data_IF_446423405016
#
_entry.id   IF_446423405016
#
_cell.length_a   1.000
_cell.length_b   1.000
_cell.length_c   1.000
_cell.angle_alpha   90.00
_cell.angle_beta   90.00
_cell.angle_gamma   90.00
#
_symmetry.space_group_name_H-M   'P 1'
#
loop_
_entity.id
_entity.type
_entity.pdbx_description
1 polymer ?
#
# COMPACT_ATOMS: atom_id res chain seq x y z
N UNK A 1 14.26 -27.32 -39.73
CA UNK A 1 13.50 -25.89 -40.49
C UNK A 1 12.28 -26.25 -41.10
N UNK A 2 11.69 -27.70 -40.66
CA UNK A 2 10.25 -27.51 -41.57
C UNK A 2 8.89 -27.20 -40.19
N UNK A 3 9.38 -27.31 -39.18
CA UNK A 3 8.29 -26.77 -38.05
C UNK A 3 8.60 -25.60 -38.12
N UNK A 4 9.26 -24.32 -37.97
CA UNK A 4 9.69 -22.83 -37.26
C UNK A 4 8.60 -22.32 -38.75
N UNK A 5 8.98 -23.22 -40.16
CA UNK A 5 8.04 -22.40 -41.33
C UNK A 5 6.70 -22.91 -41.42
N UNK A 6 6.05 -23.83 -40.96
CA UNK A 6 4.85 -23.96 -40.43
C UNK A 6 4.20 -23.02 -39.48
N UNK A 7 4.60 -22.60 -38.53
CA UNK A 7 4.53 -21.83 -37.43
C UNK A 7 4.08 -20.53 -37.47
N UNK A 8 5.02 -19.74 -38.30
CA UNK A 8 5.19 -18.44 -39.36
C UNK A 8 4.21 -18.47 -40.61
N UNK A 9 3.27 -19.43 -41.09
CA UNK A 9 2.48 -19.53 -42.14
C UNK A 9 1.02 -19.47 -41.24
N UNK A 10 1.05 -20.26 -40.18
CA UNK A 10 -0.22 -20.04 -38.79
C UNK A 10 -0.25 -18.59 -38.80
N UNK A 11 0.72 -18.42 -38.10
CA UNK A 11 0.46 -17.08 -36.98
C UNK A 11 0.20 -15.85 -39.05
N UNK A 12 0.33 -16.21 -40.12
CA UNK A 12 0.56 -15.35 -40.97
C UNK A 12 -1.36 -15.23 -41.67
N UNK A 13 -1.66 -16.72 -41.70
CA UNK A 13 -3.06 -16.91 -41.61
C UNK A 13 -4.01 -16.62 -40.54
N UNK A 14 -3.38 -16.49 -39.47
CA UNK A 14 -4.21 -16.10 -38.27
C UNK A 14 -4.89 -14.41 -38.19
N UNK A 15 -3.64 -13.99 -38.93
CA UNK A 15 -3.57 -12.34 -38.97
C UNK A 15 -4.85 -12.37 -39.90
N UNK A 16 -4.56 -12.81 -41.13
CA UNK A 16 -5.13 -12.72 -42.23
C UNK A 16 -6.95 -12.80 -41.96
N UNK A 17 -7.23 -14.08 -41.19
CA UNK A 17 -8.54 -14.59 -40.73
C UNK A 17 -8.89 -13.23 -39.75
N UNK A 18 -8.29 -12.93 -38.79
CA UNK A 18 -8.36 -12.12 -37.91
C UNK A 18 -9.27 -10.82 -38.68
N UNK A 19 -8.69 -10.24 -39.61
CA UNK A 19 -8.47 -8.98 -40.33
C UNK A 19 -10.18 -9.13 -41.58
N UNK A 20 -10.37 -10.50 -41.83
CA UNK A 20 -11.79 -10.52 -42.71
C UNK A 20 -13.03 -10.58 -41.73
N UNK A 21 -12.70 -10.87 -40.47
CA UNK A 21 -13.92 -11.05 -39.67
C UNK A 21 -13.94 -10.00 -38.46
N UNK A 22 -13.31 -8.57 -38.83
CA UNK A 22 -13.27 -7.80 -37.88
C UNK A 22 -14.18 -7.45 -37.01
N UNK A 23 -15.43 -7.34 -36.97
CA UNK A 23 -16.82 -7.26 -36.00
C UNK A 23 -16.67 -8.41 -34.94
N UNK A 24 -16.48 -9.88 -35.23
CA UNK A 24 -16.84 -10.81 -34.59
C UNK A 24 -15.50 -11.00 -33.51
N UNK A 25 -14.40 -10.60 -34.00
CA UNK A 25 -12.65 -11.17 -33.33
C UNK A 25 -12.95 -9.67 -32.28
N UNK A 26 -13.12 -8.65 -32.77
CA UNK A 26 -13.44 -7.87 -31.56
C UNK A 26 -14.20 -7.53 -31.05
N UNK A 27 -15.33 -8.04 -31.08
CA UNK A 27 -16.30 -8.46 -29.90
C UNK A 27 -15.79 -9.89 -28.94
N UNK A 28 -14.82 -10.54 -29.60
CA UNK A 28 -14.58 -11.37 -28.80
C UNK A 28 -12.83 -11.20 -28.12
N UNK A 29 -12.28 -10.52 -28.46
CA UNK A 29 -11.09 -9.72 -27.63
C UNK A 29 -12.16 -8.96 -26.76
N UNK A 30 -12.88 -7.86 -26.70
CA UNK A 30 -13.45 -6.73 -25.80
C UNK A 30 -13.86 -8.09 -24.80
N UNK A 31 -14.42 -9.16 -24.51
CA UNK A 31 -14.68 -9.81 -23.16
C UNK A 31 -13.15 -9.89 -22.42
N UNK A 32 -11.97 -10.32 -23.17
CA UNK A 32 -10.43 -10.21 -22.87
C UNK A 32 -10.44 -9.00 -22.36
N UNK A 33 -10.07 -7.99 -22.84
CA UNK A 33 -10.12 -6.57 -23.15
C UNK A 33 -10.50 -6.06 -21.35
N UNK A 34 -11.77 -5.85 -21.42
CA UNK A 34 -12.27 -5.61 -20.36
C UNK A 34 -12.10 -6.41 -18.83
N UNK A 35 -11.86 -7.91 -19.14
CA UNK A 35 -11.59 -8.90 -17.98
C UNK A 35 -9.84 -8.57 -17.32
N UNK A 36 -8.86 -8.40 -18.40
CA UNK A 36 -7.55 -8.13 -18.48
C UNK A 36 -7.10 -6.84 -17.60
N UNK A 37 -8.29 -5.81 -18.17
CA UNK A 37 -8.21 -4.49 -17.75
C UNK A 37 -8.51 -4.17 -16.39
N UNK A 38 -10.12 -4.38 -16.29
CA UNK A 38 -9.54 -4.51 -14.33
C UNK A 38 -9.46 -5.11 -14.13
N UNK A 39 -8.34 -6.33 -14.18
CA UNK A 39 -7.58 -7.15 -13.05
C UNK A 39 -6.87 -6.04 -12.96
N UNK A 40 -5.54 -5.75 -13.91
CA UNK A 40 -4.33 -5.06 -14.24
C UNK A 40 -4.78 -3.31 -13.04
N UNK A 41 -6.17 -2.90 -13.15
CA UNK A 41 -6.50 -1.75 -12.96
C UNK A 41 -6.61 -1.74 -11.23
N UNK A 42 -7.19 -2.72 -11.07
CA UNK A 42 -7.68 -3.29 -9.83
C UNK A 42 -6.35 -3.67 -8.93
N UNK A 43 -5.27 -4.34 -9.81
CA UNK A 43 -4.27 -5.04 -8.52
C UNK A 43 -3.05 -3.55 -8.61
N UNK A 44 -3.03 -3.17 -9.80
CA UNK A 44 -2.16 -2.01 -9.83
C UNK A 44 -2.26 -0.59 -8.75
N UNK A 45 -3.56 -0.57 -8.94
CA UNK A 45 -4.52 0.40 -7.80
C UNK A 45 -3.70 -0.01 -6.53
N UNK A 46 -4.57 -0.58 -5.90
CA UNK A 46 -4.39 -1.76 -4.65
C UNK A 46 -2.85 -1.73 -4.16
N UNK A 47 -2.20 -1.80 -4.90
CA UNK A 47 -0.88 -2.60 -5.15
C UNK A 47 0.05 -0.75 -4.55
N UNK A 48 -0.22 0.19 -5.60
CA UNK A 48 0.46 1.70 -5.31
C UNK A 48 -0.37 2.03 -4.00
N UNK A 49 -1.47 2.23 -3.76
CA UNK A 49 -2.22 2.45 -2.18
C UNK A 49 -1.25 2.10 -1.59
N UNK A 50 -1.17 0.92 -1.47
CA UNK A 50 -0.54 -0.58 0.05
C UNK A 50 0.87 0.45 -0.23
N UNK A 51 1.56 0.49 -1.42
CA UNK A 51 2.83 0.90 -1.17
C UNK A 51 3.47 2.15 -0.70
N UNK A 52 2.46 3.01 -0.97
CA UNK A 52 2.34 4.88 -0.20
C UNK A 52 1.77 4.06 0.98
N UNK A 53 1.01 3.82 1.75
CA UNK A 53 0.73 3.53 2.78
C UNK A 53 1.76 2.69 4.04
N UNK A 54 2.15 1.78 3.30
CA UNK A 54 3.41 0.88 3.71
C UNK A 54 5.01 2.05 3.79
N UNK A 55 5.15 2.65 2.63
CA UNK A 55 6.16 3.69 2.96
C UNK A 55 5.77 4.89 3.95
N UNK A 56 4.82 5.28 4.19
CA UNK A 56 4.68 6.03 5.44
C UNK A 56 4.27 5.57 6.59
N UNK A 57 4.46 4.09 6.78
CA UNK A 57 4.44 3.49 8.59
C UNK A 57 5.61 3.45 8.53
N UNK A 58 6.40 2.45 7.11
CA UNK A 58 7.81 2.01 7.11
C UNK A 58 8.75 3.03 7.70
N UNK A 59 8.47 4.91 7.85
CA UNK A 59 9.48 5.60 8.18
C UNK A 59 9.04 6.17 9.31
N UNK A 60 8.21 5.25 10.49
CA UNK A 60 8.14 5.58 12.09
C UNK A 60 8.45 4.51 12.76
N UNK A 61 9.65 3.48 11.83
CA UNK A 61 10.41 2.52 12.58
C UNK A 61 9.93 1.16 12.89
N UNK A 62 10.46 0.27 12.21
CA UNK A 62 10.32 -1.05 12.74
C UNK A 62 10.55 -1.68 13.44
N UNK A 63 11.16 -0.96 14.85
CA UNK A 63 11.71 -0.96 15.88
C UNK A 63 11.01 -0.23 16.95
N UNK A 64 9.86 0.03 16.96
CA UNK A 64 9.27 1.08 17.51
C UNK A 64 7.82 0.63 18.17
N UNK A 65 7.87 -0.06 19.53
CA UNK A 65 6.74 0.09 20.52
C UNK A 65 6.22 1.59 21.17
N UNK A 66 5.12 1.58 20.84
CA UNK A 66 3.71 2.62 22.04
C UNK A 66 3.27 2.03 22.82
N UNK A 67 3.71 2.34 23.84
CA UNK A 67 2.83 1.71 25.23
C UNK A 67 2.02 3.09 25.41
N UNK A 68 0.44 2.87 25.15
CA UNK A 68 -0.67 3.91 25.85
C UNK A 68 -1.18 3.48 27.21
N UNK A 69 -0.90 4.12 27.97
CA UNK A 69 -1.77 3.99 29.60
C UNK A 69 -2.44 4.57 29.77
N UNK A 70 -3.87 4.50 29.32
CA UNK A 70 -4.65 5.56 30.22
C UNK A 70 -5.11 5.40 31.64
N UNK A 71 -4.68 4.27 32.27
CA UNK A 71 -4.29 3.87 33.72
C UNK A 71 -5.28 3.80 34.56
N UNK A 72 -5.96 3.90 35.43
CA UNK A 72 -6.95 3.44 36.60
C UNK A 72 -7.15 4.41 37.51
N UNK A 73 -8.03 4.05 38.01
CA UNK A 73 -8.76 5.38 39.05
C UNK A 73 -7.91 5.60 39.94
N UNK A 74 -6.90 4.39 40.72
CA UNK A 74 -5.96 4.66 41.20
C UNK A 74 -4.59 4.62 41.24
N UNK A 75 -3.92 4.99 40.03
CA UNK A 75 -3.34 5.08 38.94
C UNK A 75 -3.04 5.43 37.62
N UNK A 76 -3.62 7.11 37.63
CA UNK A 76 -3.62 7.60 36.29
C UNK A 76 -2.02 7.67 35.78
N UNK A 77 -2.02 6.74 34.42
CA UNK A 77 -0.87 6.71 33.75
C UNK A 77 0.26 6.23 34.52
N UNK A 78 1.90 6.19 33.90
CA UNK A 78 2.90 6.21 34.59
C UNK A 78 3.68 6.95 35.08
N UNK A 79 4.27 7.16 36.69
CA UNK A 79 5.41 7.98 36.95
C UNK A 79 6.48 7.80 36.19
N UNK A 80 7.74 8.58 36.73
CA UNK A 80 9.27 8.34 36.03
C UNK A 80 9.88 7.19 36.95
N UNK A 81 9.73 6.48 37.60
CA UNK A 81 9.93 5.30 38.34
C UNK A 81 9.76 4.54 37.43
N UNK A 82 8.15 4.20 37.02
CA UNK A 82 8.27 3.46 36.30
C UNK A 82 8.55 3.46 34.59
N UNK A 83 8.95 4.49 34.05
CA UNK A 83 9.84 4.84 33.11
C UNK A 83 11.16 4.16 33.29
N UNK A 84 12.16 4.38 34.66
CA UNK A 84 13.48 3.79 34.72
C UNK A 84 13.12 2.27 34.91
N UNK A 85 12.08 1.56 35.31
CA UNK A 85 11.62 -0.26 35.34
C UNK A 85 11.37 -0.36 33.91
N UNK A 86 11.22 0.15 33.08
CA UNK A 86 10.88 0.16 31.63
C UNK A 86 12.44 0.00 31.11
N UNK A 87 13.45 1.52 31.30
CA UNK A 87 14.59 1.42 31.01
C UNK A 87 15.15 0.22 30.68
N UNK A 88 14.97 -0.61 32.17
CA UNK A 88 16.42 -1.45 32.58
C UNK A 88 15.84 -2.69 31.81
N UNK A 89 14.59 -3.06 30.70
CA UNK A 89 14.22 -3.82 30.58
C UNK A 89 15.08 -4.47 29.21
N UNK A 90 16.10 -5.54 29.47
CA UNK A 90 16.76 -6.54 28.18
C UNK A 90 15.86 -5.94 26.78
N UNK A 91 16.68 -5.54 26.05
CA UNK A 91 16.24 -5.17 24.30
C UNK A 91 15.88 -4.13 24.39
N UNK A 92 15.74 -3.56 25.44
CA UNK A 92 15.50 -1.75 24.91
C UNK A 92 16.19 -0.43 25.22
N UNK A 93 16.37 -0.15 23.84
CA UNK A 93 17.70 0.86 23.48
C UNK A 93 17.52 1.94 23.82
N UNK A 94 15.89 2.46 24.05
CA UNK A 94 16.07 3.93 24.65
C UNK A 94 14.22 4.08 24.72
N UNK A 95 13.80 4.91 25.55
CA UNK A 95 12.46 5.50 26.07
C UNK A 95 11.99 7.14 25.42
N UNK A 96 11.44 7.29 25.19
CA UNK A 96 10.45 8.70 24.69
C UNK A 96 9.45 8.58 25.46
N UNK A 97 9.03 9.41 26.15
CA UNK A 97 7.63 9.73 26.96
C UNK A 97 6.98 10.39 25.92
N UNK A 98 5.70 10.58 25.68
CA UNK A 98 4.66 10.97 24.54
C UNK A 98 3.34 12.03 25.80
N UNK A 99 3.36 12.99 25.66
CA UNK A 99 2.35 14.03 25.98
C UNK A 99 1.50 15.10 25.35
N UNK A 100 0.44 14.86 24.52
CA UNK A 100 -0.15 16.02 23.56
C UNK A 100 -1.24 16.59 24.43
N UNK A 101 -0.85 17.61 24.20
CA UNK A 101 -2.02 19.04 24.60
C UNK A 101 -2.69 19.73 23.87
N UNK A 102 -3.31 19.94 23.55
CA UNK A 102 -3.94 21.09 22.45
C UNK A 102 -4.03 22.40 23.55
N UNK A 103 -3.15 23.44 23.16
CA UNK A 103 -3.60 24.84 23.99
C UNK A 103 -3.07 25.85 23.20
N UNK A 104 -3.47 27.07 24.11
CA UNK A 104 -3.65 28.45 23.15
C UNK A 104 -2.01 28.45 22.93
N UNK A 105 -1.93 29.49 21.79
CA UNK A 105 -0.16 30.25 21.31
C UNK A 105 -0.51 31.53 20.96
N UNK A 106 0.57 31.89 21.47
CA UNK A 106 0.48 33.63 20.87
C UNK A 106 1.78 34.19 20.47
N UNK A 107 2.12 34.64 19.67
CA UNK A 107 3.42 35.88 18.92
C UNK A 107 3.10 36.71 18.22
N UNK A 108 4.20 37.94 17.95
CA UNK A 108 3.29 38.92 17.24
C UNK A 108 2.21 39.24 16.89
N UNK A 109 1.39 39.01 18.10
CA UNK A 109 -0.03 39.93 18.07
C UNK A 109 -1.21 38.94 17.81
N UNK A 110 -0.80 37.74 16.83
CA UNK A 110 -1.17 36.71 16.69
C UNK A 110 -1.59 35.60 17.40
N UNK A 111 -3.19 35.29 17.66
CA UNK A 111 -3.60 33.90 18.73
C UNK A 111 -3.85 32.98 17.95
N UNK A 112 -3.66 31.48 18.59
CA UNK A 112 -4.43 30.65 18.06
C UNK A 112 -4.78 29.59 19.14
N UNK A 113 -6.29 29.38 19.21
CA UNK A 113 -6.81 28.80 20.06
C UNK A 113 -6.15 27.18 20.73
N UNK A 114 -6.05 26.61 19.30
CA UNK A 114 -6.23 25.18 18.46
C UNK A 114 -4.24 24.83 18.02
N UNK A 115 -3.76 24.81 19.03
CA UNK A 115 -2.42 24.53 18.35
C UNK A 115 -1.45 23.26 19.00
N UNK A 116 -1.36 21.78 18.90
CA UNK A 116 -1.37 20.54 18.84
C UNK A 116 0.10 21.15 19.30
N UNK A 117 0.24 20.66 21.04
CA UNK A 117 2.10 20.96 21.57
C UNK A 117 2.15 19.35 21.81
N UNK A 118 2.86 19.07 21.71
CA UNK A 118 3.69 17.76 22.06
C UNK A 118 4.84 17.59 22.55
N UNK A 119 5.41 17.05 24.27
CA UNK A 119 5.98 17.08 24.94
C UNK A 119 6.71 15.57 24.80
N UNK A 120 7.88 15.96 24.23
CA UNK A 120 9.17 14.99 23.65
C UNK A 120 10.44 15.18 24.48
N UNK A 121 11.21 14.01 24.39
CA UNK A 121 12.34 13.98 25.00
C UNK A 121 13.35 14.12 23.62
N UNK A 122 14.99 13.87 23.87
CA UNK A 122 16.18 13.90 23.20
C UNK A 122 15.23 12.67 22.44
N UNK A 123 15.19 11.38 23.06
CA UNK A 123 15.52 10.65 22.10
C UNK A 123 14.27 10.48 20.93
N UNK A 124 13.54 10.68 20.98
CA UNK A 124 12.50 11.09 19.61
C UNK A 124 12.83 11.58 18.31
N UNK A 125 13.88 12.83 18.62
CA UNK A 125 14.29 13.41 17.87
C UNK A 125 15.78 12.45 17.27
N UNK A 126 16.38 11.69 17.93
CA UNK A 126 17.79 10.93 17.47
C UNK A 126 16.80 9.95 16.92
N UNK A 127 15.56 9.51 17.37
CA UNK A 127 15.04 7.92 16.33
C UNK A 127 14.55 8.45 15.21
N UNK A 128 14.18 9.95 14.78
CA UNK A 128 13.51 10.56 13.90
C UNK A 128 14.44 11.36 12.85
N UNK A 129 15.89 11.20 12.65
CA UNK A 129 16.75 11.86 12.20
C UNK A 129 16.17 12.54 11.22
N UNK A 130 16.66 13.64 10.98
CA UNK A 130 16.11 15.03 9.58
C UNK A 130 15.19 15.45 9.87
N UNK A 131 14.33 15.35 11.44
CA UNK A 131 12.94 15.67 11.24
C UNK A 131 13.20 17.50 11.56
N UNK A 132 14.34 17.54 12.14
CA UNK A 132 15.01 19.43 12.64
C UNK A 132 15.41 19.39 11.25
N UNK A 133 14.98 20.81 10.57
CA UNK A 133 15.77 20.85 9.43
C UNK A 133 16.57 22.40 9.49
N UNK A 134 16.62 23.21 10.71
CA UNK A 134 17.03 24.25 11.20
C UNK A 134 17.08 24.46 12.64
N UNK A 135 18.06 25.15 13.26
CA UNK A 135 18.46 25.21 14.59
C UNK A 135 18.89 23.49 14.97
N UNK A 136 18.22 23.79 15.93
CA UNK A 136 18.89 22.19 16.85
C UNK A 136 17.45 21.46 17.55
N UNK A 137 17.83 20.06 17.89
CA UNK A 137 16.80 19.38 17.97
C UNK A 137 16.68 19.51 20.15
N UNK A 138 15.46 19.09 20.20
CA UNK A 138 15.81 18.98 21.84
C UNK A 138 17.13 18.36 22.81
N UNK A 139 17.76 18.84 23.76
CA UNK A 139 18.97 18.13 24.64
C UNK A 139 18.54 17.35 25.57
N UNK A 140 19.15 16.67 26.31
CA UNK A 140 19.26 16.25 27.88
C UNK A 140 18.87 17.38 28.89
N UNK A 141 19.81 18.17 28.69
CA UNK A 141 20.07 19.59 29.26
C UNK A 141 19.23 20.65 29.46
N UNK A 142 18.12 20.29 28.68
CA UNK A 142 16.45 20.68 28.23
C UNK A 142 15.87 20.21 29.18
N UNK A 143 15.90 19.16 29.44
CA UNK A 143 14.78 18.31 30.15
C UNK A 143 14.82 18.32 31.76
N UNK A 144 16.39 18.99 32.23
CA UNK A 144 17.03 18.93 33.66
C UNK A 144 16.32 19.94 34.33
N UNK A 145 16.91 21.12 33.76
CA UNK A 145 16.59 22.39 34.10
C UNK A 145 15.26 23.17 33.93
N UNK A 146 14.47 22.31 33.78
CA UNK A 146 12.69 23.79 33.24
C UNK A 146 13.12 24.77 32.27
N UNK A 147 13.43 24.06 31.44
CA UNK A 147 13.77 25.02 30.33
C UNK A 147 12.80 25.21 29.12
N UNK A 148 12.61 26.29 29.45
CA UNK A 148 11.81 26.93 28.71
C UNK A 148 11.73 27.59 26.97
N UNK A 149 12.59 26.00 26.20
CA UNK A 149 12.44 25.97 24.79
C UNK A 149 11.84 25.04 23.93
N UNK A 150 11.61 25.59 22.98
CA UNK A 150 10.52 24.54 21.81
C UNK A 150 10.87 24.37 20.53
N UNK A 151 10.44 23.29 19.93
CA UNK A 151 10.91 22.90 18.40
C UNK A 151 9.53 23.41 17.59
N UNK A 152 9.40 24.27 16.10
CA UNK A 152 8.19 24.19 15.89
C UNK A 152 7.77 23.67 14.53
N UNK A 153 6.79 23.14 14.02
CA UNK A 153 6.65 22.63 12.81
C UNK A 153 7.08 23.68 11.52
N UNK A 154 6.92 23.52 10.48
CA UNK A 154 6.69 24.52 9.04
C UNK A 154 5.27 25.00 9.06
N UNK A 155 4.22 24.81 9.64
CA UNK A 155 3.11 25.43 9.87
C UNK A 155 2.89 26.23 10.94
N UNK A 156 3.56 26.35 11.88
CA UNK A 156 3.49 27.29 13.07
C UNK A 156 4.23 28.43 12.66
N UNK A 157 5.56 27.93 12.08
CA UNK A 157 6.20 28.53 11.61
C UNK A 157 5.54 30.28 10.57
N UNK A 158 4.83 29.26 9.34
CA UNK A 158 3.85 29.97 8.58
C UNK A 158 3.29 31.31 9.46
N UNK A 159 2.49 30.49 10.21
CA UNK A 159 1.49 30.98 10.64
C UNK A 159 2.17 32.35 11.91
N UNK A 160 2.69 32.18 12.38
CA UNK A 160 3.36 32.75 13.60
C UNK A 160 4.61 33.68 13.13
N UNK A 161 5.23 33.15 12.29
CA UNK A 161 6.68 34.31 11.57
C UNK A 161 6.34 33.88 10.61
N UNK A 162 5.60 34.46 9.40
CA UNK A 162 5.73 35.05 8.21
C UNK A 162 6.42 35.50 7.28
N UNK A 163 7.50 35.11 6.50
CA UNK A 163 8.85 35.29 5.98
C UNK A 163 9.61 35.93 7.34
N UNK A 164 9.93 35.47 8.03
CA UNK A 164 11.11 35.46 8.98
C UNK A 164 11.55 34.01 9.49
N UNK A 165 13.14 34.45 9.99
CA UNK A 165 13.75 33.43 10.77
C UNK A 165 12.66 32.91 12.11
N UNK A 166 12.08 32.00 12.37
CA UNK A 166 11.73 31.79 13.56
C UNK A 166 12.65 31.15 15.13
N UNK A 167 13.77 30.61 14.59
CA UNK A 167 14.76 29.58 15.40
C UNK A 167 15.48 31.07 16.10
N UNK A 168 15.65 31.10 17.28
CA UNK A 168 16.17 32.06 18.40
C UNK A 168 14.56 33.08 18.88
N UNK A 169 13.38 33.36 18.34
CA UNK A 169 12.46 33.85 18.66
C UNK A 169 11.91 33.12 19.68
N UNK A 170 11.14 34.16 20.40
CA UNK A 170 9.66 34.08 21.82
C UNK A 170 8.66 33.53 21.22
N UNK A 171 7.53 32.63 21.57
CA UNK A 171 6.29 32.32 21.56
C UNK A 171 5.92 31.57 22.79
N UNK A 172 4.86 32.37 22.87
CA UNK A 172 4.07 32.31 23.94
C UNK A 172 2.89 30.61 24.55
N UNK A 173 3.19 30.05 25.42
CA UNK A 173 1.95 29.16 25.07
C UNK A 173 1.70 29.32 26.50
N UNK A 174 0.07 29.28 26.60
CA UNK A 174 -0.50 28.71 27.79
C UNK A 174 -0.09 30.08 28.38
N UNK A 175 0.16 31.15 28.12
CA UNK A 175 0.97 32.43 29.11
C UNK A 175 2.43 32.01 29.17
N UNK A 176 2.66 31.05 29.08
CA UNK A 176 4.67 30.89 29.56
C UNK A 176 5.47 31.46 28.30
N UNK A 177 6.72 31.96 28.30
CA UNK A 177 7.43 32.28 26.91
C UNK A 177 8.07 31.32 27.14
N UNK A 178 8.69 30.86 25.54
CA UNK A 178 9.24 29.59 25.07
C UNK A 178 10.21 30.00 23.97
N UNK A 179 11.66 29.82 24.00
CA UNK A 179 12.45 29.90 22.87
C UNK A 179 12.46 28.84 21.92
N UNK A 180 12.24 29.44 20.84
CA UNK A 180 12.26 28.31 19.49
C UNK A 180 13.99 28.28 19.27
N UNK A 181 14.00 27.13 19.36
CA UNK A 181 15.27 26.61 19.33
C UNK A 181 16.07 25.30 17.93
N UNK A 182 14.45 25.45 17.43
CA UNK A 182 14.90 24.24 16.07
C UNK A 182 13.58 24.20 15.28
N UNK A 183 13.38 24.30 14.05
CA UNK A 183 12.27 24.30 13.27
C UNK A 183 12.11 22.80 12.61
N UNK A 184 11.07 22.05 12.34
CA UNK A 184 11.06 21.02 11.82
C UNK A 184 10.63 21.09 10.44
N UNK A 185 11.40 20.08 9.76
CA UNK A 185 10.36 19.91 8.08
C UNK A 185 8.84 19.83 8.46
N UNK A 186 8.40 19.96 7.36
CA UNK A 186 7.20 19.36 6.80
C UNK A 186 7.52 18.21 6.78
N UNK A 187 6.56 17.65 8.47
CA UNK A 187 6.39 16.00 8.56
C UNK A 187 5.32 15.57 7.80
N UNK A 188 5.80 15.35 6.25
CA UNK A 188 5.09 14.50 5.99
C UNK A 188 4.55 12.95 5.94
N UNK A 189 4.71 12.54 8.13
CA UNK A 189 4.58 11.17 8.15
C UNK A 189 3.01 11.14 9.11
N UNK A 190 2.93 10.05 8.56
CA UNK A 190 1.43 9.58 8.54
C UNK A 190 1.13 10.08 10.59
N UNK A 191 1.14 9.73 11.28
CA UNK A 191 1.34 10.32 12.89
C UNK A 191 1.28 11.86 12.63
N UNK A 192 2.06 12.51 12.01
CA UNK A 192 1.97 13.96 12.47
C UNK A 192 0.38 14.10 11.47
N UNK A 193 -0.36 13.89 10.23
CA UNK A 193 -1.06 14.10 9.58
C UNK A 193 -2.18 13.72 10.72
N UNK A 194 -2.55 12.19 11.27
CA UNK A 194 -3.21 12.02 12.19
C UNK A 194 -3.95 12.50 13.33
N UNK A 195 -2.48 13.00 14.29
CA UNK A 195 -2.58 14.32 14.87
C UNK A 195 -2.82 16.06 14.78
N UNK A 196 -2.54 15.87 12.96
CA UNK A 196 -3.27 17.47 12.53
C UNK A 196 -4.91 17.35 12.11
N UNK A 197 -5.71 16.30 12.88
CA UNK A 197 -7.18 16.13 12.62
C UNK A 197 -7.88 17.01 13.59
N UNK A 198 -7.52 18.33 12.66
CA UNK A 198 -8.41 19.63 13.27
C UNK A 198 -7.74 20.52 13.71
N UNK A 199 -5.99 20.39 13.63
CA UNK A 199 -5.33 21.73 14.18
C UNK A 199 -4.74 22.55 12.70
N UNK A 200 -4.96 23.99 12.57
CA UNK A 200 -4.91 24.46 11.53
C UNK A 200 -3.82 25.35 11.92
N UNK A 201 -3.06 25.52 13.05
CA UNK A 201 -2.11 26.49 13.33
C UNK A 201 -0.47 25.62 13.51
N UNK A 202 -1.07 23.56 13.68
CA UNK A 202 0.47 23.34 13.09
C UNK A 202 0.67 22.80 14.97
N UNK A 203 2.22 22.40 15.10
CA UNK A 203 2.41 20.93 16.24
C UNK A 203 3.71 21.82 16.89
N UNK A 204 3.51 22.16 17.96
CA UNK A 204 4.78 22.61 18.81
C UNK A 204 5.21 21.50 19.71
N UNK A 205 6.72 20.89 19.95
CA UNK A 205 7.23 20.22 20.60
C UNK A 205 7.82 21.03 21.85
N UNK A 206 7.84 20.65 22.90
CA UNK A 206 8.40 20.95 24.14
C UNK A 206 8.77 20.12 24.87
N UNK A 207 10.11 20.12 25.89
CA UNK A 207 10.26 19.19 26.99
C UNK A 207 8.94 18.61 27.62
N UNK A 208 8.73 16.99 27.40
CA UNK A 208 7.85 16.53 28.25
C UNK A 208 7.56 16.76 29.22
N UNK A 209 8.35 17.06 30.55
CA UNK A 209 8.04 17.67 31.99
C UNK A 209 7.71 18.65 32.06
N UNK A 210 8.04 19.70 30.96
CA UNK A 210 6.96 21.44 30.76
C UNK A 210 5.30 20.36 30.00
N UNK A 211 5.20 19.96 29.58
CA UNK A 211 4.11 19.22 28.91
C UNK A 211 3.45 18.84 30.22
N UNK A 212 3.74 17.61 30.97
CA UNK A 212 3.06 17.53 32.10
C UNK A 212 3.24 18.32 32.79
N UNK A 213 3.77 19.84 33.39
CA UNK A 213 3.32 20.25 34.38
C UNK A 213 2.02 21.56 33.55
N UNK A 214 2.14 21.66 32.20
CA UNK A 214 1.23 22.61 31.64
C UNK A 214 -0.16 22.01 31.81
N UNK A 215 0.02 20.42 31.95
CA UNK A 215 -1.58 19.55 31.58
C UNK A 215 -1.94 19.25 33.26
N UNK A 216 -1.06 20.13 34.32
CA UNK A 216 -1.48 20.20 35.67
C UNK A 216 -1.35 18.30 36.07
N UNK A 217 -0.70 17.27 35.48
CA UNK A 217 -0.83 15.89 35.64
C UNK A 217 0.68 15.58 35.90
N UNK A 218 1.33 14.52 36.65
CA UNK A 218 2.51 14.43 36.49
C UNK A 218 2.37 12.59 36.22
N UNK A 219 1.33 12.19 35.09
CA UNK A 219 0.72 10.95 34.75
C UNK A 219 1.41 10.92 33.55
N UNK A 220 2.18 10.17 32.76
CA UNK A 220 2.58 9.51 31.54
C UNK A 220 1.80 8.60 31.31
N UNK A 221 1.02 8.93 29.89
CA UNK A 221 -0.22 8.33 29.50
C UNK A 221 0.38 7.62 27.93
N UNK A 222 1.42 8.07 27.04
CA UNK A 222 1.89 7.18 26.44
C UNK A 222 3.57 7.75 26.43
N UNK A 223 3.94 6.00 26.27
CA UNK A 223 5.54 6.00 26.17
C UNK A 223 6.01 5.47 24.94
N UNK A 224 6.78 5.53 24.22
CA UNK A 224 7.45 5.35 22.67
C UNK A 224 8.58 4.81 23.60
N UNK A 225 8.69 3.16 23.22
CA UNK A 225 10.07 2.45 23.54
C UNK A 225 10.29 1.94 21.85
N UNK A 226 11.86 1.89 22.41
CA UNK A 226 12.61 1.90 20.99
C UNK A 226 13.36 0.75 21.54
N UNK A 227 13.96 -0.67 20.47
CA UNK A 227 14.16 -1.89 20.45
C UNK A 227 15.66 -1.96 19.92
N UNK A 228 16.64 -2.53 20.73
CA UNK A 228 17.97 -2.25 20.01
C UNK A 228 17.68 -3.93 19.09
N UNK A 229 17.18 -4.83 19.53
CA UNK A 229 16.87 -5.84 18.31
C UNK A 229 15.24 -6.58 17.91
N UNK A 230 15.61 -6.21 16.80
CA UNK A 230 13.57 -6.21 16.52
C UNK A 230 13.52 -7.89 16.17
N UNK A 231 14.22 -8.39 16.22
CA UNK A 231 14.23 -10.14 16.18
C UNK A 231 13.74 -10.51 17.65
N UNK A 232 14.40 -10.07 18.13
CA UNK A 232 13.50 -10.25 19.85
C UNK A 232 11.90 -9.25 20.38
N UNK A 233 11.56 -8.89 19.49
CA UNK A 233 10.30 -7.51 19.60
C UNK A 233 9.05 -8.54 20.68
N UNK A 234 9.03 -9.60 19.99
CA UNK A 234 7.76 -10.54 20.81
C UNK A 234 8.13 -11.15 22.68
N UNK A 235 9.07 -10.91 22.64
CA UNK A 235 10.18 -11.57 24.06
C UNK A 235 9.97 -10.22 24.94
N UNK A 236 10.16 -9.15 24.31
CA UNK A 236 10.30 -7.55 24.66
C UNK A 236 8.92 -7.27 25.19
N UNK A 237 7.54 -7.28 24.13
CA UNK A 237 6.70 -7.03 24.16
C UNK A 237 5.93 -7.90 25.42
N UNK A 238 6.38 -8.63 25.72
CA UNK A 238 5.53 -9.88 26.95
C UNK A 238 6.80 -9.45 27.71
N UNK A 239 7.90 -8.80 28.09
CA UNK A 239 8.46 -8.56 29.07
C UNK A 239 7.69 -7.32 29.57
N UNK A 240 7.63 -6.22 28.71
CA UNK A 240 6.99 -4.82 29.34
C UNK A 240 5.03 -5.38 29.94
N UNK A 241 4.17 -5.98 29.02
CA UNK A 241 3.29 -6.40 29.26
C UNK A 241 3.14 -6.72 31.05
N UNK A 242 4.23 -8.10 31.09
CA UNK A 242 4.06 -8.49 32.47
C UNK A 242 4.44 -7.20 33.76
N UNK A 243 5.73 -6.45 33.27
CA UNK A 243 5.85 -5.33 33.87
C UNK A 243 4.44 -4.40 34.27
N UNK A 244 3.66 -4.10 33.39
CA UNK A 244 2.97 -3.43 33.21
C UNK A 244 1.72 -3.42 33.80
N UNK A 245 1.59 -5.20 33.74
CA UNK A 245 0.59 -5.87 34.37
C UNK A 245 0.78 -5.88 36.18
N UNK A 246 1.59 -5.88 36.45
CA UNK A 246 2.24 -6.04 38.08
C UNK A 246 1.89 -4.37 38.52
N UNK A 247 2.40 -3.36 37.63
CA UNK A 247 1.98 -2.15 38.25
C UNK A 247 0.79 -1.21 38.25
N UNK A 248 -0.04 -1.70 37.46
CA UNK A 248 -1.31 -2.16 37.32
C UNK A 248 -2.17 -3.21 37.65
N UNK A 249 -1.97 -3.68 38.96
CA UNK A 249 -2.62 -4.42 39.66
C UNK A 249 -3.34 -5.90 38.81
N UNK A 250 -2.43 -6.17 37.63
CA UNK A 250 -3.42 -7.04 36.43
C UNK A 250 -4.60 -6.74 35.48
N UNK A 251 -4.69 -5.47 35.70
CA UNK A 251 -5.95 -4.34 35.36
C UNK A 251 -5.57 -4.76 33.39
N UNK A 252 -5.75 -5.62 32.90
CA UNK A 252 -5.55 -5.20 31.26
C UNK A 252 -5.95 -4.09 30.72
N UNK A 253 -7.16 -3.77 30.95
CA UNK A 253 -7.66 -2.06 30.63
C UNK A 253 -6.69 -1.13 31.01
N UNK A 254 -6.01 -1.16 31.28
CA UNK A 254 -5.00 -0.25 32.00
C UNK A 254 -3.71 0.32 30.61
N UNK A 255 -3.71 -0.35 30.09
CA UNK A 255 -2.51 -0.06 29.27
C UNK A 255 -3.39 -0.60 27.55
N UNK A 256 -2.10 -0.40 26.65
CA UNK A 256 -2.20 -0.87 25.48
C UNK A 256 -0.76 -1.11 25.28
N UNK A 257 -0.38 -2.02 24.31
CA UNK A 257 0.85 -2.12 23.63
C UNK A 257 0.28 -2.14 22.04
N UNK A 258 1.15 -0.91 21.00
CA UNK A 258 1.26 -0.68 19.80
C UNK A 258 2.10 -1.33 19.44
N UNK A 259 2.54 -2.34 18.57
CA UNK A 259 3.35 -2.55 18.18
C UNK A 259 3.39 -2.36 16.19
N UNK A 260 4.68 -1.73 15.33
CA UNK A 260 4.19 -1.27 14.23
C UNK A 260 4.40 -2.43 13.50
N UNK A 261 5.53 -3.55 13.34
CA UNK A 261 5.71 -4.44 13.07
C UNK A 261 4.06 -5.60 12.93
N UNK A 262 3.35 -5.81 13.72
CA UNK A 262 2.17 -6.16 14.06
C UNK A 262 1.03 -5.63 12.68
N UNK A 263 1.13 -4.38 13.02
CA UNK A 263 0.31 -3.06 12.11
C UNK A 263 0.71 -3.82 10.78
N UNK A 264 1.92 -3.81 10.27
CA UNK A 264 2.62 -3.89 8.63
C UNK A 264 2.36 -5.27 8.43
N UNK A 265 1.95 -6.44 9.32
CA UNK A 265 2.21 -7.80 9.56
C UNK A 265 0.45 -7.79 8.66
N UNK A 266 -0.56 -7.32 9.56
CA UNK A 266 -2.10 -7.17 9.72
C UNK A 266 -2.22 -6.43 7.76
N UNK A 267 -1.42 -5.45 7.97
CA UNK A 267 -1.91 -4.83 6.28
C UNK A 267 -1.54 -5.82 5.17
N UNK A 268 -0.55 -6.18 5.45
CA UNK A 268 0.07 -7.14 4.70
C UNK A 268 -1.32 -8.37 4.35
N UNK A 269 -1.62 -8.81 5.83
CA UNK A 269 -2.71 -10.15 5.13
C UNK A 269 -3.94 -9.50 4.87
N UNK A 270 -4.32 -8.04 4.92
CA UNK A 270 -5.31 -7.70 4.35
C UNK A 270 -5.14 -7.32 3.15
N UNK A 271 -3.98 -7.19 2.45
CA UNK A 271 -3.58 -6.93 1.07
C UNK A 271 -3.68 -8.55 0.27
N UNK A 272 -3.16 -9.47 1.40
CA UNK A 272 -3.43 -10.86 0.73
C UNK A 272 -4.83 -11.42 0.61
N UNK A 273 -5.34 -11.07 1.10
CA UNK A 273 -6.86 -11.41 1.16
C UNK A 273 -7.71 -10.67 -0.01
N UNK A 274 -7.29 -8.79 0.02
CA UNK A 274 -8.04 -8.14 -1.34
C UNK A 274 -7.63 -9.44 -2.65
N UNK A 275 -5.89 -9.24 -3.12
CA UNK A 275 -5.42 -10.56 -3.82
C UNK A 275 -6.38 -11.34 -4.07
N UNK A 276 -6.23 -12.07 -3.42
CA UNK A 276 -6.85 -13.29 -3.22
C UNK A 276 -8.90 -13.53 -3.62
N UNK A 277 -9.28 -12.34 -3.73
CA UNK A 277 -10.84 -11.79 -3.30
C UNK A 277 -10.39 -11.57 -5.09
N UNK A 278 -9.85 -10.71 -5.85
CA UNK A 278 -9.57 -10.04 -6.67
C UNK A 278 -9.47 -11.28 -7.92
N UNK A 279 -8.27 -12.26 -7.39
CA UNK A 279 -8.03 -13.52 -8.53
C UNK A 279 -9.24 -14.57 -8.49
N UNK A 280 -10.00 -14.22 -7.43
CA UNK A 280 -11.68 -15.26 -7.69
C UNK A 280 -12.73 -14.49 -8.84
N UNK A 281 -12.55 -12.70 -8.65
CA UNK A 281 -13.42 -12.18 -9.58
C UNK A 281 -12.71 -12.22 -10.88
N UNK A 282 -11.30 -12.44 -10.82
CA UNK A 282 -10.50 -12.71 -12.18
C UNK A 282 -11.12 -13.99 -13.12
N UNK A 283 -11.27 -14.44 -12.07
CA UNK A 283 -11.72 -16.23 -12.72
C UNK A 283 -12.71 -16.36 -13.09
N UNK A 284 -13.60 -15.45 -12.55
CA UNK A 284 -15.19 -15.54 -13.51
C UNK A 284 -15.01 -14.56 -14.64
N UNK A 285 -14.06 -13.46 -14.69
CA UNK A 285 -13.84 -12.61 -15.95
C UNK A 285 -13.00 -13.55 -17.07
N UNK A 286 -12.45 -14.86 -16.73
CA UNK A 286 -11.62 -15.67 -17.22
C UNK A 286 -12.81 -16.66 -18.28
N UNK A 287 -13.70 -16.95 -17.33
CA UNK A 287 -14.66 -17.48 -18.11
C UNK A 287 -15.49 -16.91 -18.69
N UNK A 288 -15.96 -16.22 -18.41
CA UNK A 288 -16.75 -15.20 -19.45
C UNK A 288 -16.16 -15.20 -20.56
N UNK A 289 -14.67 -14.91 -20.70
CA UNK A 289 -14.22 -14.60 -21.92
C UNK A 289 -13.29 -15.25 -22.63
N UNK A 290 -13.44 -16.62 -21.76
CA UNK A 290 -12.77 -17.32 -22.31
C UNK A 290 -14.00 -18.40 -23.49
N UNK A 291 -15.35 -18.30 -22.60
CA UNK A 291 -16.30 -18.69 -23.06
C UNK A 291 -16.49 -17.98 -24.76
N UNK A 292 -17.01 -16.94 -24.19
CA UNK A 292 -16.42 -16.09 -25.99
C UNK A 292 -15.73 -16.46 -27.14
N UNK A 293 -14.34 -16.44 -26.91
CA UNK A 293 -13.62 -17.34 -27.67
C UNK A 293 -13.90 -18.74 -28.02
N UNK A 294 -14.44 -19.46 -27.11
CA UNK A 294 -14.84 -20.91 -27.23
C UNK A 294 -15.75 -20.89 -28.66
N UNK A 295 -17.25 -20.07 -28.06
CA UNK A 295 -18.15 -20.23 -29.25
C UNK A 295 -18.08 -19.33 -30.38
N UNK A 296 -17.01 -18.64 -30.66
CA UNK A 296 -16.18 -18.07 -31.64
C UNK A 296 -15.53 -19.24 -32.56
N UNK A 297 -14.75 -19.78 -31.65
CA UNK A 297 -13.94 -20.47 -32.52
C UNK A 297 -15.11 -21.92 -32.85
N UNK A 298 -16.36 -21.96 -32.43
CA UNK A 298 -16.64 -23.15 -32.65
C UNK A 298 -17.41 -22.80 -34.12
N UNK A 299 -18.29 -21.73 -34.37
CA UNK A 299 -19.08 -20.94 -34.75
C UNK A 299 -17.66 -20.69 -36.08
N UNK A 300 -16.22 -20.45 -36.11
CA UNK A 300 -15.63 -20.28 -36.87
C UNK A 300 -15.20 -21.65 -37.97
N UNK A 301 -14.87 -22.98 -36.89
CA UNK A 301 -14.95 -24.14 -37.52
C UNK A 301 -15.71 -24.61 -38.46
N UNK A 302 -17.25 -24.67 -37.72
CA UNK A 302 -18.56 -24.78 -38.60
C UNK A 302 -18.36 -24.22 -40.39
N UNK A 303 -18.42 -22.88 -40.38
CA UNK A 303 -17.94 -21.76 -41.43
C UNK A 303 -17.02 -21.89 -42.05
N UNK A 304 -15.72 -22.64 -42.05
CA UNK A 304 -14.60 -23.00 -42.71
C UNK A 304 -15.00 -24.67 -43.08
N UNK A 305 -15.66 -25.56 -42.73
CA UNK A 305 -15.61 -27.01 -42.59
C UNK A 305 -15.58 -27.71 -43.85
N UNK A 306 -16.10 -27.04 -44.86
CA UNK A 306 -15.32 -27.67 -46.43
C UNK A 306 -13.89 -27.10 -46.74
N UNK A 307 -13.55 -26.11 -46.03
CA UNK A 307 -11.71 -25.94 -46.07
C UNK A 307 -11.60 -26.65 -45.18
N UNK A 308 -11.53 -27.34 -44.07
CA UNK A 308 -10.82 -27.98 -43.34
C UNK A 308 -10.80 -29.81 -44.01
N UNK A 309 -12.12 -30.12 -44.57
CA UNK A 309 -12.21 -31.21 -45.25
C UNK A 309 -11.41 -31.03 -46.52
N UNK A 310 -11.28 -30.24 -47.66
CA UNK A 310 -10.50 -29.98 -48.40
C UNK A 310 -8.89 -30.70 -47.88
N UNK A 311 -8.65 -29.69 -47.09
CA UNK A 311 -6.60 -29.21 -46.27
C UNK A 311 -6.43 -30.69 -45.73
N UNK A 312 -7.75 -32.04 -45.52
CA UNK A 312 -7.44 -33.23 -45.04
C UNK A 312 -7.37 -34.03 -45.87
N UNK A 313 -8.13 -33.75 -46.84
CA UNK A 313 -8.37 -34.63 -48.20
C UNK A 313 -7.22 -34.44 -48.96
N UNK A 314 -6.70 -33.78 -49.03
CA UNK A 314 -4.98 -33.46 -49.74
C UNK A 314 -3.90 -33.94 -48.73
N UNK A 315 -4.02 -34.41 -47.66
CA UNK A 315 -3.45 -35.05 -46.75
C UNK A 315 -2.63 -34.38 -45.39
N UNK A 316 -3.43 -33.05 -45.17
CA UNK A 316 -3.06 -32.55 -44.05
C UNK A 316 -3.46 -33.42 -42.75
N UNK A 317 -2.17 -33.39 -41.69
CA UNK A 317 -2.33 -34.24 -40.25
C UNK A 317 -3.27 -33.73 -39.85
N UNK A 318 -4.21 -34.49 -38.59
CA UNK A 318 -4.60 -34.01 -37.86
C UNK A 318 -3.83 -32.51 -36.42
N UNK A 319 -3.02 -32.97 -36.28
CA UNK A 319 -2.15 -31.91 -35.41
C UNK A 319 -1.89 -31.05 -35.97
N UNK A 320 -1.72 -30.47 -37.24
CA UNK A 320 -1.46 -29.69 -37.69
C UNK A 320 -2.80 -28.63 -38.26
N UNK A 321 -4.29 -29.19 -38.61
CA UNK A 321 -5.02 -28.32 -38.50
C UNK A 321 -5.15 -28.33 -36.80
N UNK A 322 -4.68 -28.93 -36.04
CA UNK A 322 -5.44 -28.44 -34.50
C UNK A 322 -4.74 -27.02 -34.37
N UNK A 323 -2.92 -27.14 -34.58
CA UNK A 323 -2.04 -26.49 -34.26
C UNK A 323 -2.21 -25.00 -34.92
N UNK A 324 -3.19 -24.86 -36.24
CA UNK A 324 -3.55 -23.86 -36.85
C UNK A 324 -4.61 -22.84 -36.21
N UNK A 325 -5.62 -23.79 -35.70
CA UNK A 325 -7.13 -23.08 -34.90
C UNK A 325 -6.39 -22.82 -33.16
N UNK A 326 -5.56 -23.91 -32.50
CA UNK A 326 -4.97 -22.96 -31.42
C UNK A 326 -4.31 -21.72 -31.53
N UNK A 327 -3.72 -21.76 -32.64
CA UNK A 327 -2.72 -20.60 -32.96
C UNK A 327 -3.41 -19.36 -33.08
N UNK A 328 -4.90 -19.05 -33.60
CA UNK A 328 -5.36 -18.74 -33.87
C UNK A 328 -6.31 -17.93 -32.50
N UNK A 329 -6.47 -18.86 -31.43
CA UNK A 329 -6.86 -18.58 -30.37
C UNK A 329 -6.34 -18.00 -29.40
N UNK A 330 -5.04 -18.23 -29.53
CA UNK A 330 -4.10 -17.57 -28.84
C UNK A 330 -3.83 -16.45 -29.36
N UNK A 331 -3.52 -16.12 -30.85
CA UNK A 331 -2.89 -14.82 -30.79
C UNK A 331 -4.06 -13.88 -30.64
N UNK A 332 -5.72 -14.04 -30.56
CA UNK A 332 -6.53 -13.29 -30.51
C UNK A 332 -6.57 -13.27 -29.03
N UNK A 333 -6.40 -13.69 -27.86
CA UNK A 333 -6.41 -13.94 -26.24
C UNK A 333 -4.91 -12.92 -26.28
N UNK A 334 -3.69 -13.21 -26.49
CA UNK A 334 -2.66 -12.19 -26.39
C UNK A 334 -2.82 -10.79 -27.10
N UNK A 335 -3.58 -10.49 -27.51
CA UNK A 335 -3.69 -9.75 -28.38
C UNK A 335 -4.99 -8.67 -27.47
N UNK A 336 -5.43 -9.15 -27.09
CA UNK A 336 -6.43 -8.44 -26.35
C UNK A 336 -6.50 -8.29 -25.10
N UNK A 337 -5.25 -9.34 -24.44
CA UNK A 337 -4.77 -9.17 -23.07
C UNK A 337 -3.34 -7.80 -23.48
N UNK A 338 -2.62 -7.69 -24.56
CA UNK A 338 -2.12 -6.73 -24.58
C UNK A 338 -2.73 -5.48 -24.64
N UNK A 339 -3.96 -5.07 -25.23
CA UNK A 339 -4.74 -4.18 -25.03
C UNK A 339 -5.46 -4.19 -23.80
N UNK A 340 -5.68 -5.28 -22.91
CA UNK A 340 -6.48 -5.00 -21.75
C UNK A 340 -5.21 -4.55 -20.69
N UNK A 341 -4.26 -4.86 -21.11
CA UNK A 341 -2.62 -4.32 -19.82
C UNK A 341 -2.80 -2.95 -20.11
N UNK A 342 -2.59 -2.61 -21.58
CA UNK A 342 -2.53 -1.08 -21.83
C UNK A 342 -3.79 -0.57 -21.33
N UNK A 343 -5.03 -0.62 -21.60
CA UNK A 343 -6.34 0.12 -21.34
C UNK A 343 -6.32 -0.42 -19.06
N UNK A 344 -6.06 -1.18 -18.42
CA UNK A 344 -6.02 -1.00 -17.31
C UNK A 344 -4.70 -0.45 -16.87
N UNK A 345 -3.45 -0.17 -17.47
CA UNK A 345 -2.31 0.28 -17.00
C UNK A 345 -2.96 2.21 -17.11
N UNK A 346 -3.81 2.35 -18.16
CA UNK A 346 -4.05 3.81 -18.31
C UNK A 346 -5.33 4.01 -17.45
N UNK A 347 -6.47 3.07 -16.87
CA UNK A 347 -6.97 3.02 -16.12
C UNK A 347 -6.37 3.37 -14.35
N UNK A 348 -5.63 2.58 -14.20
CA UNK A 348 -4.84 2.89 -13.15
C UNK A 348 -3.95 4.09 -12.58
N UNK A 349 -3.43 4.55 -13.69
CA UNK A 349 -3.26 6.02 -13.70
C UNK A 349 -4.10 6.86 -13.44
N UNK A 350 -5.27 6.94 -14.25
CA UNK A 350 -6.45 7.95 -14.11
C UNK A 350 -6.68 8.06 -12.42
N UNK A 351 -6.83 6.48 -11.89
CA UNK A 351 -7.52 6.26 -10.73
C UNK A 351 -6.43 6.73 -9.88
N UNK A 352 -4.91 6.51 -9.80
CA UNK A 352 -3.93 7.36 -9.21
C UNK A 352 -3.87 8.66 -9.00
N UNK A 353 -4.05 9.47 -10.08
CA UNK A 353 -4.23 11.34 -10.10
C UNK A 353 -5.66 11.32 -9.80
N UNK A 354 -6.76 10.65 -9.47
CA UNK A 354 -8.03 10.84 -8.67
C UNK A 354 -7.91 10.76 -6.95
N UNK A 355 -6.86 9.34 -6.90
CA UNK A 355 -6.63 9.42 -5.28
C UNK A 355 -5.75 10.18 -5.08
N UNK A 356 -5.21 11.05 -6.02
CA UNK A 356 -3.83 11.81 -5.47
C UNK A 356 -2.65 11.24 -5.10
N UNK A 357 -2.55 10.08 -5.28
CA UNK A 357 -1.08 9.03 -5.25
C UNK A 357 -0.42 8.33 -5.90
N UNK A 358 1.08 8.27 -5.94
CA UNK A 358 2.19 8.20 -6.96
C UNK A 358 1.95 6.56 -7.49
N UNK A 359 0.93 6.94 -8.91
CA UNK A 359 1.31 5.50 -9.53
C UNK A 359 2.78 4.71 -9.76
N UNK A 360 2.44 4.09 -9.47
CA UNK A 360 3.77 2.88 -9.58
C UNK A 360 3.07 1.57 -10.53
N UNK A 361 4.42 1.16 -11.85
CA UNK A 361 3.69 -0.01 -12.37
C UNK A 361 3.84 -1.34 -11.97
N UNK A 362 3.07 -1.91 -11.69
CA UNK A 362 3.45 -3.21 -11.29
C UNK A 362 3.66 -4.40 -12.45
N UNK A 363 5.13 -4.84 -12.22
CA UNK A 363 5.62 -5.74 -13.38
C UNK A 363 4.85 -7.06 -12.64
N UNK A 364 4.48 -7.42 -11.53
CA UNK A 364 3.57 -8.90 -11.08
C UNK A 364 2.02 -8.75 -12.08
N UNK A 365 2.11 -8.29 -11.83
CA UNK A 365 0.30 -7.49 -12.48
C UNK A 365 0.09 -7.61 -13.89
N UNK A 366 1.37 -6.95 -14.88
CA UNK A 366 1.21 -6.90 -15.63
C UNK A 366 1.80 -8.44 -16.33
N UNK A 367 2.65 -9.23 -15.87
CA UNK A 367 3.06 -10.80 -16.02
C UNK A 367 1.78 -11.18 -15.55
N UNK A 368 1.15 -11.29 -14.60
CA UNK A 368 -0.30 -11.95 -14.25
C UNK A 368 -1.17 -11.70 -15.77
N UNK A 369 -1.10 -10.52 -15.71
CA UNK A 369 -2.41 -10.53 -17.35
C UNK A 369 -2.21 -11.19 -18.40
N UNK A 370 -0.59 -11.04 -18.86
CA UNK A 370 -0.26 -11.69 -19.58
C UNK A 370 -0.38 -13.24 -20.13
N UNK A 371 -0.02 -13.98 -18.95
CA UNK A 371 0.02 -15.33 -18.42
C UNK A 371 -1.46 -15.76 -18.54
N UNK A 372 -2.24 -15.31 -17.92
CA UNK A 372 -3.65 -15.23 -17.43
C UNK A 372 -4.21 -15.09 -19.41
N UNK A 373 -4.12 -14.11 -20.18
CA UNK A 373 -4.38 -14.33 -21.44
C UNK A 373 -4.14 -15.22 -22.61
N UNK A 374 -2.52 -15.94 -21.93
CA UNK A 374 -2.13 -16.73 -22.72
C UNK A 374 -2.94 -18.17 -22.17
N UNK A 375 -3.32 -18.30 -21.18
CA UNK A 375 -4.20 -19.46 -20.27
C UNK A 375 -5.63 -19.33 -21.32
N UNK A 376 -6.19 -18.44 -21.22
CA UNK A 376 -7.60 -18.30 -21.66
C UNK A 376 -7.61 -18.77 -23.13
N UNK A 377 -6.50 -18.55 -23.82
CA UNK A 377 -6.66 -18.89 -25.38
C UNK A 377 -6.41 -20.37 -25.77
N UNK A 378 -5.74 -21.01 -24.90
CA UNK A 378 -4.89 -22.37 -24.84
C UNK A 378 -6.17 -23.21 -24.30
N UNK A 379 -6.93 -22.80 -23.08
CA UNK A 379 -7.93 -23.68 -22.46
C UNK A 379 -8.72 -23.49 -23.23
N UNK A 380 -9.79 -22.43 -23.75
CA UNK A 380 -10.93 -22.60 -24.08
C UNK A 380 -10.78 -22.67 -26.02
N UNK A 381 -9.31 -22.59 -26.92
CA UNK A 381 -9.29 -22.70 -27.92
C UNK A 381 -8.77 -24.25 -28.04
N UNK A 382 -8.52 -24.78 -27.27
CA UNK A 382 -8.03 -26.11 -27.73
C UNK A 382 -8.98 -26.95 -28.21
N UNK A 383 -10.29 -27.12 -27.05
CA UNK A 383 -11.98 -28.08 -27.44
C UNK A 383 -11.96 -27.46 -28.95
N UNK A 384 -12.43 -26.18 -29.33
CA UNK A 384 -13.14 -25.76 -30.82
C UNK A 384 -11.55 -27.09 -31.97
N UNK A 385 -10.37 -26.48 -31.41
CA UNK A 385 -9.16 -27.01 -32.19
C UNK A 385 -9.45 -28.42 -32.69
N UNK A 386 -9.74 -29.26 -31.42
CA UNK A 386 -9.73 -30.45 -31.72
C UNK A 386 -10.56 -30.91 -31.86
N UNK A 387 -11.57 -30.03 -32.21
CA UNK A 387 -13.19 -30.78 -33.12
C UNK A 387 -12.80 -30.07 -34.17
N UNK A 388 -12.19 -29.31 -34.93
CA UNK A 388 -11.85 -29.09 -36.38
C UNK A 388 -11.14 -30.14 -36.56
N UNK A 389 -9.48 -30.51 -36.16
CA UNK A 389 -8.85 -31.94 -36.37
C UNK A 389 -9.71 -33.08 -36.14
N UNK A 390 -11.05 -33.60 -35.83
CA UNK A 390 -11.46 -34.49 -36.00
C UNK A 390 -12.47 -34.83 -37.16
N UNK A 391 -12.62 -33.88 -38.13
CA UNK A 391 -13.55 -33.90 -38.79
C UNK A 391 -13.68 -34.93 -40.18
N UNK A 392 -14.41 -35.66 -40.31
CA UNK A 392 -14.05 -36.58 -41.20
C UNK A 392 -13.98 -35.77 -42.34
N UNK A 393 -13.25 -36.07 -43.60
CA UNK A 393 -13.32 -35.65 -45.14
C UNK A 393 -14.42 -35.64 -46.17
N UNK A 394 -14.95 -36.86 -45.90
CA UNK A 394 -15.93 -37.29 -46.46
C UNK A 394 -17.13 -36.49 -45.91
N UNK A 395 -17.28 -36.47 -44.77
CA UNK A 395 -18.81 -35.43 -44.56
C UNK A 395 -18.53 -33.69 -44.44
N UNK A 396 -17.18 -33.53 -44.20
CA UNK A 396 -17.00 -32.05 -44.14
C UNK A 396 -17.68 -31.29 -46.02
N UNK A 397 -16.94 -32.66 -46.94
CA UNK A 397 -17.23 -31.94 -48.71
C UNK A 397 -18.92 -32.02 -48.77
N UNK A 398 -19.50 -33.03 -48.19
CA UNK A 398 -20.95 -33.43 -48.43
C UNK A 398 -21.57 -32.43 -47.77
N UNK A 399 -21.78 -31.82 -46.61
CA UNK A 399 -22.30 -30.73 -46.22
C UNK A 399 -22.44 -29.61 -46.91
N UNK A 400 -23.77 -29.43 -47.68
CA UNK A 400 -23.94 -28.32 -48.68
C UNK A 400 -23.98 -26.75 -47.58
#
# INVERSE_FOLDING_TARGET
MRKSSMIRRSIRMSFANIRNNRMRSFLTMLGIIIGVAAVIALVTTVSAVTSYMIGRFSSMGAGMLEVSVPGTVLKPGLTENDLAELSAIDNIASISPSVSVVSEVASGGKVSDKVSVQGRNEQYFLHNEGLVTSGRPLLVSDMQNDVKVCVIDSTCAKTFFPGQNPVGQNIRITGVLYQIVGLCGSSDNLMGTMTISNNDAGTIYIPYRNALTMNGTNAITSVDLYVSDTSRMDETEDSIKQLLNNTFNQNKNAFYIFNMESLLSTMNTMVSMMTTMLGGIASIALLVGGIGIMNMMLVTVTERTKEIGLRKALGAEPGVIQLQFLLESIILSVTGGVIGIAVGELLSYIACQLIHTKFILNPGAIALGFFFSLAVGILFGWAPARKASQLNPIDALRSE
#
